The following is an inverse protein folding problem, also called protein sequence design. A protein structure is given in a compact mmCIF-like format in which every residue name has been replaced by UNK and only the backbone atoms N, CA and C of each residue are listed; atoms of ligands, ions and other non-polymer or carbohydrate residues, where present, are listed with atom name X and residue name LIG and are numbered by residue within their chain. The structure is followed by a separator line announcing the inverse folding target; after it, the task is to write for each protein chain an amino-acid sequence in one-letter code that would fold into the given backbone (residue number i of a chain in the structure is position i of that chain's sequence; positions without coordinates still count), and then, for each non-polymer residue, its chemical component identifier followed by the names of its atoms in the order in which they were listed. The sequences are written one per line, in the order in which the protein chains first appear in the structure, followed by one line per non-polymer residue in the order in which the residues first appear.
data_IF_713393206823
#
_entry.id   IF_713393206823
#
_cell.length_a   1.000
_cell.length_b   1.000
_cell.length_c   1.000
_cell.angle_alpha   90.00
_cell.angle_beta   90.00
_cell.angle_gamma   90.00
#
_symmetry.space_group_name_H-M   'P 1'
#
loop_
_entity.id
_entity.type
_entity.pdbx_description
1 polymer ?
#
# COMPACT_ATOMS: atom_id res chain seq x y z
N UNK A 1 14.49 -30.77 10.88
CA UNK A 1 14.09 -29.06 11.68
C UNK A 1 15.24 -28.32 11.11
N UNK A 2 15.09 -27.39 10.17
CA UNK A 2 15.70 -26.32 9.90
C UNK A 2 15.06 -25.43 9.87
N UNK A 3 15.35 -24.57 11.28
CA UNK A 3 14.90 -22.56 11.06
C UNK A 3 16.08 -22.58 9.98
N UNK A 4 15.60 -22.23 8.92
CA UNK A 4 16.62 -20.96 8.23
C UNK A 4 16.05 -19.32 8.16
N UNK A 5 16.41 -19.11 9.34
CA UNK A 5 16.58 -17.76 9.38
C UNK A 5 18.00 -17.62 10.74
N UNK A 6 18.45 -16.67 10.18
CA UNK A 6 19.31 -15.98 11.26
C UNK A 6 18.55 -15.74 12.19
N UNK A 7 18.75 -15.56 13.92
CA UNK A 7 18.54 -15.03 14.82
C UNK A 7 18.74 -13.65 14.78
N UNK A 8 18.19 -12.99 14.53
CA UNK A 8 17.81 -11.30 14.72
C UNK A 8 17.06 -10.86 15.57
N UNK A 9 17.51 -9.26 16.25
CA UNK A 9 16.98 -9.20 17.87
C UNK A 9 17.10 -7.79 17.06
N UNK A 10 15.77 -6.84 17.20
CA UNK A 10 15.82 -5.14 17.13
C UNK A 10 15.45 -5.03 18.16
N UNK A 11 15.98 -4.16 19.11
CA UNK A 11 15.73 -3.47 20.49
C UNK A 11 15.67 -1.84 20.04
N UNK A 12 14.32 -1.46 20.59
CA UNK A 12 14.26 0.31 20.73
C UNK A 12 14.14 0.22 22.39
N UNK A 13 14.72 1.19 22.42
CA UNK A 13 15.01 1.78 24.12
C UNK A 13 15.35 3.03 24.14
N UNK A 14 14.86 3.62 25.29
CA UNK A 14 15.04 5.63 25.49
C UNK A 14 15.03 5.80 26.76
N UNK A 15 15.79 6.65 26.88
CA UNK A 15 15.56 7.04 28.67
C UNK A 15 16.28 8.82 28.40
N UNK A 16 15.37 9.67 29.66
CA UNK A 16 16.07 11.03 30.03
C UNK A 16 17.53 10.71 30.82
N UNK A 17 18.09 11.22 30.02
CA UNK A 17 19.93 11.77 30.28
C UNK A 17 19.71 12.65 31.69
N UNK A 18 20.63 11.88 32.97
CA UNK A 18 20.76 13.40 34.06
C UNK A 18 20.84 15.10 33.44
N UNK A 19 21.40 15.32 32.46
CA UNK A 19 21.48 16.44 31.93
C UNK A 19 20.08 17.34 31.43
N UNK A 20 18.65 16.34 31.38
CA UNK A 20 17.80 16.90 31.00
C UNK A 20 17.09 16.23 29.25
N UNK A 21 18.19 15.96 28.83
CA UNK A 21 18.20 15.36 27.61
C UNK A 21 17.69 13.88 27.20
N UNK A 22 16.99 13.64 26.09
CA UNK A 22 16.72 12.33 25.46
C UNK A 22 17.55 11.63 24.86
N UNK A 23 17.80 10.73 25.10
CA UNK A 23 18.61 9.33 24.21
C UNK A 23 17.42 8.10 23.88
N UNK A 24 17.40 8.28 22.64
CA UNK A 24 17.45 6.85 22.13
C UNK A 24 18.00 6.14 21.20
N UNK A 25 17.78 4.88 21.33
CA UNK A 25 18.59 4.05 20.98
C UNK A 25 17.91 2.85 20.28
N UNK A 26 17.91 2.52 19.31
CA UNK A 26 17.78 1.78 18.18
C UNK A 26 18.67 0.76 17.80
N UNK A 27 18.87 -0.76 18.08
CA UNK A 27 19.95 -1.44 17.55
C UNK A 27 19.11 -2.57 16.73
N UNK A 28 19.57 -3.12 15.87
CA UNK A 28 19.39 -4.63 15.22
C UNK A 28 20.78 -5.01 14.72
N UNK A 29 20.44 -6.37 15.84
CA UNK A 29 21.54 -7.72 16.14
C UNK A 29 21.36 -8.79 15.34
N UNK A 30 21.97 -9.04 14.63
CA UNK A 30 22.00 -10.19 14.07
C UNK A 30 23.33 -11.43 14.50
N UNK A 31 22.89 -12.87 14.39
CA UNK A 31 23.91 -13.91 14.75
C UNK A 31 24.44 -14.65 13.13
N UNK A 32 26.14 -13.72 12.46
CA UNK A 32 27.09 -14.35 12.02
C UNK A 32 26.82 -15.69 12.12
N UNK A 33 27.61 -16.52 11.44
CA UNK A 33 28.38 -17.67 11.75
C UNK A 33 29.40 -17.96 12.38
N UNK A 34 29.48 -18.18 13.48
CA UNK A 34 31.02 -18.82 14.29
C UNK A 34 31.04 -18.29 15.89
N UNK A 35 29.51 -17.68 16.29
CA UNK A 35 28.88 -17.58 17.36
C UNK A 35 29.34 -15.47 17.23
N UNK A 36 29.35 -15.25 16.06
CA UNK A 36 29.44 -13.61 15.94
C UNK A 36 28.64 -12.84 16.21
N UNK A 37 28.31 -11.86 16.24
CA UNK A 37 26.97 -10.98 16.09
C UNK A 37 27.25 -9.46 15.69
N UNK A 38 26.57 -9.04 14.42
CA UNK A 38 26.81 -8.02 13.94
C UNK A 38 25.59 -7.08 14.65
N UNK A 39 25.90 -6.25 15.32
CA UNK A 39 24.68 -4.82 15.92
C UNK A 39 25.04 -3.90 14.74
N UNK A 40 23.98 -3.37 14.34
CA UNK A 40 24.01 -1.84 13.75
C UNK A 40 23.42 -0.67 14.73
N UNK A 41 23.69 -0.28 15.50
CA UNK A 41 23.04 0.62 16.17
C UNK A 41 22.96 2.40 16.03
N UNK A 42 21.91 2.67 15.38
CA UNK A 42 21.79 4.28 16.02
C UNK A 42 21.42 4.78 17.84
N UNK A 43 21.99 5.22 17.80
CA UNK A 43 22.05 6.46 18.89
C UNK A 43 21.67 7.84 18.39
N UNK A 44 20.57 8.27 19.29
CA UNK A 44 20.32 9.74 18.82
C UNK A 44 19.84 10.11 20.16
N UNK A 45 20.21 11.47 20.85
CA UNK A 45 19.82 12.55 21.44
C UNK A 45 19.20 13.85 21.22
N UNK A 46 19.07 13.63 19.68
CA UNK A 46 18.41 14.80 18.61
C UNK A 46 16.67 14.79 19.92
N UNK A 47 15.95 16.32 19.38
CA UNK A 47 14.90 15.67 19.53
C UNK A 47 14.04 15.70 18.46
N UNK A 48 13.01 14.97 18.78
CA UNK A 48 12.05 13.52 18.11
C UNK A 48 11.48 13.73 16.30
N UNK A 49 11.90 15.12 15.85
CA UNK A 49 12.54 15.57 14.40
C UNK A 49 13.26 14.95 13.92
N UNK A 50 14.25 14.71 14.36
CA UNK A 50 16.00 13.79 14.04
C UNK A 50 15.80 12.74 14.12
N UNK A 51 15.29 12.51 14.91
CA UNK A 51 15.18 11.24 14.94
C UNK A 51 13.93 10.15 13.90
N UNK A 52 12.65 10.76 13.83
CA UNK A 52 12.26 9.93 12.31
C UNK A 52 13.37 10.42 11.11
N UNK A 53 14.37 10.75 10.99
CA UNK A 53 14.73 11.23 9.92
C UNK A 53 15.98 9.91 9.86
N UNK A 54 17.06 9.89 11.23
CA UNK A 54 17.56 8.66 11.50
C UNK A 54 17.46 7.31 11.55
N UNK A 55 16.40 7.26 11.91
CA UNK A 55 15.58 5.81 12.08
C UNK A 55 14.97 5.69 10.47
N UNK A 56 14.46 6.51 9.95
CA UNK A 56 14.45 6.32 7.95
C UNK A 56 15.99 5.77 7.52
N UNK A 57 17.14 6.40 7.88
CA UNK A 57 17.91 6.30 7.63
C UNK A 57 18.51 4.82 7.77
N UNK A 58 18.46 4.78 8.82
CA UNK A 58 18.80 3.24 9.47
C UNK A 58 18.25 2.46 8.74
N UNK A 59 16.86 2.42 8.75
CA UNK A 59 15.74 1.59 7.86
C UNK A 59 16.75 1.05 6.60
N UNK A 60 17.08 2.39 6.12
CA UNK A 60 17.40 2.19 4.72
C UNK A 60 18.72 1.49 4.42
N UNK A 61 19.92 2.11 4.76
CA UNK A 61 20.90 0.82 6.08
C UNK A 61 21.00 -0.23 5.75
N UNK A 62 20.42 -0.64 6.83
CA UNK A 62 19.92 -1.82 6.98
C UNK A 62 19.13 -2.87 6.20
N UNK A 63 17.97 -2.42 5.28
CA UNK A 63 17.31 -2.93 4.30
C UNK A 63 18.25 -2.92 2.99
N UNK A 64 18.97 -1.97 2.83
CA UNK A 64 20.13 -2.14 2.10
C UNK A 64 21.04 -3.71 2.32
N UNK A 65 21.51 -3.31 3.20
CA UNK A 65 22.27 -4.88 3.62
C UNK A 65 21.31 -6.12 3.27
N UNK A 66 21.98 -6.44 2.13
CA UNK A 66 21.18 -8.27 1.86
C UNK A 66 22.33 -9.28 2.59
N UNK A 67 21.55 -9.26 3.87
CA UNK A 67 22.65 -10.65 4.65
C UNK A 67 22.22 -11.80 3.95
N UNK A 68 23.50 -12.08 3.19
CA UNK A 68 23.72 -13.11 2.31
C UNK A 68 23.47 -14.24 3.92
N UNK A 69 23.53 -15.24 4.36
CA UNK A 69 24.38 -16.32 4.76
C UNK A 69 25.60 -16.86 4.58
N UNK A 70 26.12 -17.42 5.15
CA UNK A 70 27.21 -18.17 4.57
C UNK A 70 27.07 -18.80 3.07
N UNK A 71 25.81 -19.33 3.31
CA UNK A 71 25.57 -20.21 1.93
C UNK A 71 24.87 -19.62 1.12
N UNK A 72 24.66 -18.45 1.04
CA UNK A 72 24.16 -17.56 -0.32
C UNK A 72 22.75 -17.31 0.25
N UNK A 73 22.17 -18.04 1.11
CA UNK A 73 20.67 -17.65 1.27
C UNK A 73 20.11 -17.01 1.49
N UNK A 74 19.04 -15.93 1.17
CA UNK A 74 18.42 -14.80 2.14
C UNK A 74 17.71 -15.04 3.27
N UNK A 75 17.86 -14.54 4.54
CA UNK A 75 16.93 -14.80 5.29
C UNK A 75 15.48 -14.95 5.67
N UNK A 76 14.89 -14.54 4.62
CA UNK A 76 13.51 -14.49 3.83
C UNK A 76 13.68 -14.84 2.23
N UNK A 77 12.87 -15.52 1.93
CA UNK A 77 12.32 -16.16 0.35
C UNK A 77 10.93 -15.94 0.06
N UNK A 78 10.29 -14.72 -0.14
CA UNK A 78 8.94 -15.15 -0.39
C UNK A 78 8.98 -16.32 -1.74
N UNK A 79 9.28 -16.70 -2.10
CA UNK A 79 9.01 -17.83 -2.94
C UNK A 79 8.79 -19.10 -2.56
N UNK A 80 9.44 -19.14 -1.68
CA UNK A 80 9.46 -20.61 -0.47
C UNK A 80 8.36 -20.28 0.35
N UNK A 81 7.19 -20.92 -0.24
CA UNK A 81 6.31 -20.88 0.53
C UNK A 81 6.10 -21.50 1.76
N UNK A 82 5.75 -20.65 3.04
CA UNK A 82 6.10 -20.96 4.52
C UNK A 82 4.64 -20.99 5.35
N UNK A 83 3.19 -20.62 4.60
CA UNK A 83 2.17 -21.22 5.26
C UNK A 83 1.44 -22.29 4.44
N UNK A 84 0.27 -22.84 5.13
CA UNK A 84 -0.66 -23.93 4.75
C UNK A 84 -2.22 -23.66 4.80
N UNK A 85 -2.07 -22.07 4.82
CA UNK A 85 -3.49 -21.80 4.43
C UNK A 85 -4.19 -22.21 2.88
N UNK A 86 -5.37 -22.23 3.03
CA UNK A 86 -6.62 -22.54 1.61
C UNK A 86 -7.30 -21.02 1.36
N UNK A 87 -7.72 -20.40 2.15
CA UNK A 87 -8.72 -19.11 1.90
C UNK A 87 -7.76 -18.44 0.11
N UNK A 88 -8.71 -18.01 -0.08
CA UNK A 88 -8.64 -16.99 -1.19
C UNK A 88 -9.49 -15.59 -1.79
N UNK A 89 -9.18 -14.20 -1.17
CA UNK A 89 -9.87 -13.02 -0.85
C UNK A 89 -8.92 -12.04 -1.09
N UNK A 90 -9.68 -10.77 -1.48
CA UNK A 90 -9.44 -9.63 -1.07
C UNK A 90 -9.52 -9.43 -0.26
N UNK A 91 -8.78 -8.63 1.21
CA UNK A 91 -9.33 -7.40 1.98
C UNK A 91 -8.82 -6.24 1.96
N UNK A 92 -9.49 -5.25 2.81
CA UNK A 92 -9.36 -3.70 2.83
C UNK A 92 -9.65 -3.17 3.99
N UNK A 93 -8.16 -2.34 4.66
CA UNK A 93 -9.21 -1.17 5.12
C UNK A 93 -8.00 0.38 5.10
N UNK A 94 -9.06 1.34 5.75
CA UNK A 94 -8.51 2.40 5.26
C UNK A 94 -7.80 3.05 6.38
N UNK A 95 -6.42 3.69 6.32
CA UNK A 95 -5.76 4.40 6.97
C UNK A 95 -6.10 5.83 6.64
N UNK A 96 -6.22 6.86 8.06
CA UNK A 96 -5.99 8.25 7.70
C UNK A 96 -4.52 8.49 8.09
N UNK A 97 -3.69 9.13 7.31
CA UNK A 97 -2.82 10.52 7.74
C UNK A 97 -2.82 11.80 7.41
N UNK A 98 -2.12 12.58 8.64
CA UNK A 98 -2.01 13.75 7.69
C UNK A 98 -0.09 14.05 7.42
N UNK A 99 0.20 14.25 6.63
CA UNK A 99 1.01 14.47 6.49
C UNK A 99 1.25 15.75 5.79
N UNK A 100 2.71 16.58 5.95
CA UNK A 100 2.80 17.82 5.56
C UNK A 100 3.31 18.31 4.08
N UNK A 101 2.24 19.25 3.44
CA UNK A 101 2.46 19.31 1.82
C UNK A 101 3.87 20.18 1.60
N UNK A 102 3.84 20.44 0.47
CA UNK A 102 5.20 21.01 -0.73
C UNK A 102 5.08 22.30 -0.32
N UNK A 103 3.52 23.32 0.47
CA UNK A 103 3.50 24.42 -0.14
C UNK A 103 3.28 25.09 1.82
N UNK A 104 3.60 23.98 2.80
CA UNK A 104 3.92 24.65 4.27
C UNK A 104 2.84 24.47 5.06
N UNK A 105 1.59 23.65 4.45
CA UNK A 105 0.43 22.96 5.01
C UNK A 105 0.01 21.53 5.31
N UNK A 106 -0.70 21.05 5.37
CA UNK A 106 -1.19 19.56 5.85
C UNK A 106 -1.96 19.20 5.20
N UNK A 107 -1.70 17.46 4.19
CA UNK A 107 -2.68 17.37 3.82
C UNK A 107 -3.30 16.07 4.11
N UNK A 108 -4.52 15.67 4.67
CA UNK A 108 -5.18 14.71 4.80
C UNK A 108 -5.22 13.72 3.80
N UNK A 109 -4.60 12.27 4.38
CA UNK A 109 -4.38 11.37 2.65
C UNK A 109 -5.30 10.40 3.52
N UNK A 110 -6.60 9.72 2.68
CA UNK A 110 -6.77 8.39 2.99
C UNK A 110 -6.33 7.32 2.07
N UNK A 111 -5.39 6.66 2.48
CA UNK A 111 -5.20 5.73 1.90
C UNK A 111 -5.90 4.25 2.47
N UNK A 112 -6.23 3.11 1.12
CA UNK A 112 -6.75 2.17 1.58
C UNK A 112 -5.88 1.18 1.44
N UNK A 113 -5.57 0.39 2.22
CA UNK A 113 -4.24 -1.17 2.36
C UNK A 113 -4.96 -1.88 2.20
N UNK A 114 -4.33 -3.54 1.31
CA UNK A 114 -5.03 -4.45 1.07
C UNK A 114 -4.15 -5.46 1.44
N UNK A 115 -4.45 -6.76 1.52
CA UNK A 115 -4.23 -8.27 1.76
C UNK A 115 -5.09 -9.06 1.04
N UNK A 116 -4.49 -9.56 0.42
CA UNK A 116 -4.73 -10.87 -0.67
C UNK A 116 -4.08 -11.92 -0.11
N UNK A 117 -5.66 -13.10 -0.07
CA UNK A 117 -4.95 -14.47 0.33
C UNK A 117 -5.19 -15.26 -0.46
N UNK A 118 -4.05 -16.25 -1.10
CA UNK A 118 -4.31 -16.75 -2.13
C UNK A 118 -4.10 -18.32 -1.58
N UNK A 119 -4.59 -19.45 -2.62
CA UNK A 119 -4.54 -20.71 -1.92
C UNK A 119 -2.87 -21.03 -1.79
N UNK A 120 -2.94 -22.05 -1.25
CA UNK A 120 -1.91 -22.63 -0.49
C UNK A 120 -1.26 -21.75 0.25
N UNK A 121 -1.45 -20.87 1.30
CA UNK A 121 -1.34 -20.17 1.64
C UNK A 121 -0.23 -19.00 1.41
N UNK A 122 -0.03 -18.68 0.47
CA UNK A 122 0.51 -17.19 0.02
C UNK A 122 -0.41 -16.09 0.54
N UNK A 123 0.19 -14.88 0.60
CA UNK A 123 -0.39 -13.88 0.87
C UNK A 123 0.04 -12.65 0.31
N UNK A 124 -0.04 -11.30 -0.45
CA UNK A 124 -0.12 -10.54 -1.02
C UNK A 124 -0.10 -8.70 -0.04
N UNK A 125 0.07 -8.31 -0.05
CA UNK A 125 0.25 -6.79 1.02
C UNK A 125 -0.10 -5.85 -0.05
N UNK A 126 -1.12 -5.87 -1.40
CA UNK A 126 -1.21 -4.69 -2.43
C UNK A 126 -2.11 -4.90 -2.98
N UNK A 127 -2.21 -4.17 -4.09
CA UNK A 127 -3.40 -4.38 -5.04
C UNK A 127 -2.57 -4.61 -6.38
N UNK A 128 -2.63 -5.63 -6.46
CA UNK A 128 -2.25 -6.08 -7.92
C UNK A 128 -3.04 -5.26 -9.16
N UNK A 129 -1.90 -4.85 -10.25
CA UNK A 129 -3.08 -4.22 -11.33
C UNK A 129 -3.58 -5.02 -12.03
N UNK A 130 -4.24 -4.49 -13.23
CA UNK A 130 -4.94 -4.52 -14.01
C UNK A 130 -5.85 -6.27 -13.74
N UNK A 131 -6.66 -6.15 -12.89
CA UNK A 131 -7.75 -6.84 -12.03
C UNK A 131 -7.51 -8.61 -11.87
N UNK A 132 -6.08 -9.03 -12.32
CA UNK A 132 -5.32 -9.75 -11.70
C UNK A 132 -5.20 -10.58 -10.13
N UNK A 133 -6.01 -10.11 -9.18
CA UNK A 133 -6.05 -9.91 -7.88
C UNK A 133 -6.01 -11.93 -7.23
N UNK A 134 -7.13 -12.51 -7.93
CA UNK A 134 -6.19 -14.08 -7.30
C UNK A 134 -5.77 -14.77 -8.02
N UNK A 135 -5.52 -14.55 -9.53
CA UNK A 135 -4.79 -14.87 -10.63
C UNK A 135 -3.60 -14.52 -10.80
N UNK A 136 -2.99 -13.60 -10.11
CA UNK A 136 -2.06 -12.59 -10.07
C UNK A 136 -0.97 -13.95 -10.02
N UNK A 137 0.40 -13.10 -11.28
CA UNK A 137 1.43 -14.19 -11.24
C UNK A 137 2.77 -13.39 -10.10
N UNK A 138 2.23 -14.40 -8.86
CA UNK A 138 2.84 -14.06 -7.58
C UNK A 138 4.10 -14.37 -7.42
N UNK A 139 4.60 -14.98 -8.31
CA UNK A 139 6.37 -15.34 -8.31
C UNK A 139 6.87 -14.04 -9.10
N UNK A 140 6.45 -13.71 -10.36
CA UNK A 140 6.41 -12.32 -10.95
C UNK A 140 6.66 -11.36 -9.94
N UNK A 141 5.69 -10.81 -9.40
CA UNK A 141 5.61 -9.75 -8.48
C UNK A 141 6.95 -9.99 -7.54
N UNK A 142 6.67 -10.81 -6.86
CA UNK A 142 8.14 -11.15 -5.53
C UNK A 142 9.09 -11.21 -5.89
N UNK A 143 9.87 -11.28 -7.46
CA UNK A 143 10.71 -10.49 -7.87
C UNK A 143 11.72 -9.83 -8.02
N UNK A 144 10.41 -8.75 -8.30
CA UNK A 144 10.40 -7.39 -8.21
C UNK A 144 10.64 -6.50 -6.98
N UNK A 145 11.64 -6.15 -6.97
CA UNK A 145 12.25 -5.62 -5.60
C UNK A 145 11.40 -4.39 -4.66
N UNK A 146 11.11 -3.57 -5.68
CA UNK A 146 9.51 -3.16 -5.37
C UNK A 146 8.88 -3.56 -5.01
N UNK A 147 8.26 -4.74 -4.96
CA UNK A 147 7.33 -5.03 -4.55
C UNK A 147 7.16 -6.59 -3.52
N UNK A 148 8.81 -6.97 -3.32
CA UNK A 148 9.38 -7.88 -2.83
C UNK A 148 8.51 -8.13 -1.16
N UNK A 149 8.68 -6.64 -0.38
CA UNK A 149 8.16 -6.28 0.60
C UNK A 149 6.37 -6.97 1.06
N UNK A 150 5.70 -6.82 0.21
CA UNK A 150 4.57 -7.35 0.30
C UNK A 150 4.26 -8.76 -0.38
N UNK A 151 5.48 -9.37 0.08
CA UNK A 151 5.16 -10.96 -0.47
C UNK A 151 5.22 -11.45 1.15
N UNK A 152 3.98 -12.26 1.37
CA UNK A 152 3.82 -13.10 2.41
C UNK A 152 3.32 -14.89 2.44
N UNK A 153 3.54 -15.15 3.56
CA UNK A 153 3.00 -16.08 3.70
C UNK A 153 1.87 -16.34 5.10
N UNK A 154 0.25 -16.97 4.68
CA UNK A 154 -0.12 -17.39 5.93
C UNK A 154 -0.42 -18.51 6.15
N UNK A 155 -1.22 -19.21 7.88
CA UNK A 155 -1.57 -19.90 8.19
C UNK A 155 -3.22 -19.50 8.41
N UNK A 156 -4.03 -20.58 8.15
CA UNK A 156 -5.54 -20.57 9.29
C UNK A 156 -5.45 -21.44 10.51
N UNK A 157 -5.67 -21.31 11.43
CA UNK A 157 -5.86 -22.26 12.65
C UNK A 157 -7.07 -21.60 13.51
N UNK A 158 -8.15 -22.23 13.71
CA UNK A 158 -9.13 -22.33 15.18
C UNK A 158 -9.51 -20.99 15.18
N UNK A 159 -9.88 -20.28 13.42
CA UNK A 159 -10.38 -19.21 13.28
C UNK A 159 -9.41 -17.69 13.30
N UNK A 160 -8.14 -17.80 13.65
CA UNK A 160 -7.16 -16.83 13.66
C UNK A 160 -6.60 -16.94 12.23
N UNK A 161 -5.59 -15.93 11.68
CA UNK A 161 -4.87 -15.95 10.88
C UNK A 161 -3.60 -15.72 11.10
N UNK A 162 -2.68 -16.14 10.91
CA UNK A 162 -0.91 -16.31 11.48
C UNK A 162 -0.60 -15.96 9.75
N UNK A 163 0.20 -14.45 10.00
CA UNK A 163 0.68 -14.14 8.72
C UNK A 163 1.92 -13.99 9.37
N UNK A 164 3.04 -14.28 7.67
CA UNK A 164 4.27 -14.18 7.48
C UNK A 164 4.85 -13.24 6.94
N UNK A 165 5.58 -12.01 6.88
CA UNK A 165 6.20 -11.03 6.18
C UNK A 165 7.35 -10.60 6.22
N UNK A 166 8.40 -10.35 5.24
CA UNK A 166 9.40 -9.41 5.64
C UNK A 166 9.16 -8.13 6.34
N UNK A 167 10.01 -8.24 7.68
CA UNK A 167 10.19 -6.79 8.11
C UNK A 167 11.36 -5.74 7.08
N UNK A 168 11.25 -4.69 7.38
CA UNK A 168 12.23 -3.81 7.31
C UNK A 168 13.69 -4.23 6.80
N UNK A 169 13.96 -5.13 7.15
CA UNK A 169 15.26 -5.97 7.30
C UNK A 169 15.60 -7.03 6.71
N UNK A 170 14.29 -7.12 5.68
CA UNK A 170 14.39 -8.63 5.10
C UNK A 170 14.74 -9.46 6.01
N UNK A 171 14.23 -9.71 7.47
CA UNK A 171 13.51 -10.41 8.31
C UNK A 171 12.09 -11.18 8.17
N UNK A 172 11.92 -12.08 9.01
CA UNK A 172 10.27 -12.93 8.99
C UNK A 172 10.03 -12.53 10.07
N UNK A 173 8.87 -11.46 9.93
CA UNK A 173 8.09 -11.20 10.80
C UNK A 173 6.84 -12.23 10.85
N UNK A 174 6.38 -12.28 12.15
CA UNK A 174 5.03 -12.83 12.43
C UNK A 174 4.30 -11.83 12.74
N UNK A 175 3.10 -12.03 12.62
CA UNK A 175 1.70 -11.39 13.34
C UNK A 175 0.77 -12.29 13.70
N UNK A 176 -0.73 -12.13 14.13
CA UNK A 176 -1.69 -13.23 14.32
C UNK A 176 -3.31 -12.41 14.45
N UNK A 177 -3.93 -12.47 13.90
CA UNK A 177 -5.16 -12.04 13.86
C UNK A 177 -6.19 -12.70 14.20
N UNK A 178 -7.72 -12.18 14.24
CA UNK A 178 -8.55 -12.70 13.99
C UNK A 178 -9.30 -13.21 12.24
N UNK A 179 -9.80 -14.54 12.12
CA UNK A 179 -10.34 -14.55 10.75
C UNK A 179 -11.44 -15.10 10.45
N UNK A 180 -12.78 -14.58 9.51
CA UNK A 180 -13.70 -14.67 9.59
C UNK A 180 -14.04 -14.85 8.14
N UNK A 181 -14.03 -16.58 7.22
CA UNK A 181 -13.91 -16.86 5.78
C UNK A 181 -15.19 -15.84 5.67
N UNK A 182 -14.91 -15.16 4.01
CA UNK A 182 -15.80 -14.00 3.35
C UNK A 182 -16.34 -12.78 3.92
N UNK A 183 -15.35 -12.62 5.41
CA UNK A 183 -15.60 -11.39 6.04
C UNK A 183 -15.19 -10.19 6.59
N UNK A 184 -14.38 -10.71 6.69
CA UNK A 184 -12.97 -9.71 7.70
C UNK A 184 -11.55 -10.66 7.99
N UNK A 185 -10.38 -10.18 8.04
CA UNK A 185 -9.29 -10.48 8.92
C UNK A 185 -8.95 -9.42 9.54
N UNK A 186 -7.95 -10.32 11.02
CA UNK A 186 -6.79 -8.85 11.38
C UNK A 186 -5.68 -9.54 11.26
N UNK A 187 -4.66 -8.35 10.55
CA UNK A 187 -3.30 -8.12 10.19
C UNK A 187 -2.76 -6.74 10.78
N UNK A 188 -1.46 -6.91 11.90
CA UNK A 188 -0.84 -5.75 12.51
C UNK A 188 -1.70 -4.92 13.18
N UNK A 189 -2.76 -5.60 13.92
CA UNK A 189 -3.77 -4.77 14.89
C UNK A 189 -4.99 -4.21 14.14
N UNK A 190 -4.96 -3.96 12.88
CA UNK A 190 -5.55 -3.38 12.05
C UNK A 190 -6.52 -4.90 11.46
N UNK A 191 -7.94 -4.27 11.12
CA UNK A 191 -9.44 -5.01 11.22
C UNK A 191 -9.49 -5.07 9.70
N UNK A 192 -9.12 -5.94 8.14
CA UNK A 192 -9.73 -5.87 7.39
C UNK A 192 -10.75 -6.40 6.96
N UNK A 193 -12.03 -5.74 6.05
CA UNK A 193 -13.24 -5.81 5.42
C UNK A 193 -12.84 -7.31 4.62
N UNK A 194 -14.09 -8.09 4.08
CA UNK A 194 -13.84 -8.63 2.53
C UNK A 194 -13.87 -7.73 1.28
N UNK A 195 -13.69 -7.71 0.74
CA UNK A 195 -13.96 -7.13 -0.66
C UNK A 195 -14.51 -8.21 -1.62
N UNK A 196 -16.12 -8.59 -1.46
CA UNK A 196 -16.19 -9.48 -2.40
C UNK A 196 -15.39 -9.15 -3.71
N UNK A 197 -15.07 -10.36 -5.10
CA UNK A 197 -15.39 -9.57 -6.58
C UNK A 197 -16.90 -9.62 -7.00
N UNK A 198 -16.44 -9.01 -8.19
CA UNK A 198 -17.94 -8.44 -8.82
C UNK A 198 -18.89 -9.65 -9.52
N UNK A 199 -19.77 -10.55 -9.25
CA UNK A 199 -19.94 -11.82 -10.19
C UNK A 199 -21.57 -11.20 -10.82
N UNK A 200 -21.23 -11.81 -12.33
CA UNK A 200 -21.82 -11.52 -13.68
C UNK A 200 -21.51 -10.09 -14.33
N UNK A 201 -22.75 -9.29 -15.10
CA UNK A 201 -22.29 -8.37 -15.71
C UNK A 201 -22.64 -7.43 -15.16
N UNK A 202 -22.06 -6.33 -14.70
CA UNK A 202 -22.40 -5.33 -13.33
C UNK A 202 -22.28 -3.99 -14.54
N UNK A 203 -23.42 -3.17 -14.03
CA UNK A 203 -23.30 -1.85 -15.29
C UNK A 203 -23.92 -0.75 -14.19
N UNK A 204 -22.73 -0.31 -14.47
CA UNK A 204 -22.74 0.81 -13.30
C UNK A 204 -23.15 2.18 -14.26
N UNK A 205 -23.47 2.56 -13.50
CA UNK A 205 -24.63 4.05 -13.84
C UNK A 205 -24.65 5.06 -12.69
N UNK A 206 -24.55 6.28 -13.45
CA UNK A 206 -24.12 7.83 -13.03
C UNK A 206 -22.84 8.62 -13.19
N UNK A 207 -22.47 9.44 -12.45
CA UNK A 207 -21.14 10.34 -12.77
C UNK A 207 -20.37 10.28 -11.12
N UNK A 208 -19.04 9.62 -10.84
CA UNK A 208 -18.12 9.14 -10.62
C UNK A 208 -17.20 10.39 -10.56
N UNK A 209 -17.21 11.32 -9.39
CA UNK A 209 -15.71 12.23 -9.22
C UNK A 209 -14.38 11.73 -8.09
N UNK A 210 -13.60 11.76 -8.92
CA UNK A 210 -12.21 11.72 -8.01
C UNK A 210 -12.03 12.62 -7.47
N UNK A 211 -11.04 13.59 -6.99
CA UNK A 211 -10.60 14.88 -6.43
C UNK A 211 -9.35 14.33 -5.57
N UNK A 212 -8.44 15.32 -5.76
CA UNK A 212 -7.53 15.84 -5.04
C UNK A 212 -7.50 17.37 -5.13
N UNK A 213 -6.74 18.06 -3.56
CA UNK A 213 -6.13 19.15 -3.94
C UNK A 213 -5.53 19.47 -2.79
N UNK A 214 -3.90 20.13 -2.99
CA UNK A 214 -3.49 20.46 -1.45
C UNK A 214 -3.08 22.11 -1.87
N UNK A 215 -3.30 22.71 -0.55
CA UNK A 215 -2.57 24.18 -0.48
C UNK A 215 -2.14 24.58 0.86
N UNK A 216 -0.73 25.65 0.73
CA UNK A 216 -0.61 26.36 1.64
C UNK A 216 0.21 27.24 1.77
N UNK A 217 0.47 27.82 2.81
CA UNK A 217 1.47 29.15 2.96
C UNK A 217 2.31 28.99 3.73
N UNK A 218 3.52 29.47 3.03
CA UNK A 218 4.94 30.16 4.04
C UNK A 218 4.85 31.48 4.14
N UNK A 219 5.96 31.74 4.94
CA UNK A 219 6.04 33.70 5.32
C UNK A 219 6.27 34.12 4.23
N UNK A 220 6.67 33.73 3.08
CA UNK A 220 6.77 34.86 1.56
C UNK A 220 6.15 33.86 0.13
N UNK A 221 5.51 32.60 0.30
CA UNK A 221 4.67 32.27 -0.72
C UNK A 221 3.48 31.37 -0.45
N UNK A 222 2.57 30.87 -1.38
CA UNK A 222 1.29 30.69 -1.30
C UNK A 222 1.47 29.38 -2.89
N UNK A 223 0.76 28.56 -2.86
CA UNK A 223 0.48 27.62 -4.06
C UNK A 223 -0.64 26.43 -3.32
N UNK A 224 -1.05 25.96 -4.27
CA UNK A 224 -2.20 25.07 -4.47
C UNK A 224 -1.80 24.18 -5.91
N UNK A 225 -2.21 23.01 -5.52
CA UNK A 225 -2.40 22.13 -6.83
C UNK A 225 -4.05 21.63 -6.90
N UNK A 226 -4.83 21.46 -7.69
CA UNK A 226 -5.62 20.58 -7.87
C UNK A 226 -6.19 19.53 -9.12
N UNK A 227 -6.52 18.79 -8.64
CA UNK A 227 -6.69 17.95 -10.07
C UNK A 227 -8.09 17.21 -9.39
N UNK A 228 -9.14 16.92 -10.81
CA UNK A 228 -10.27 16.48 -10.73
C UNK A 228 -10.86 15.60 -11.84
N UNK A 229 -10.74 14.31 -11.08
CA UNK A 229 -11.11 13.54 -13.01
C UNK A 229 -12.94 13.14 -12.91
N UNK A 230 -14.00 12.65 -13.50
CA UNK A 230 -14.53 12.48 -13.92
C UNK A 230 -14.67 11.33 -14.83
N UNK A 231 -15.78 10.07 -14.34
CA UNK A 231 -16.18 9.10 -15.05
C UNK A 231 -17.74 9.48 -15.02
N UNK A 232 -18.39 9.05 -15.95
CA UNK A 232 -19.96 9.05 -16.06
C UNK A 232 -20.16 7.40 -17.09
N UNK A 233 -20.67 6.64 -16.15
CA UNK A 233 -21.04 5.39 -16.63
C UNK A 233 -22.63 5.54 -17.13
N UNK A 234 -23.15 4.54 -18.40
CA UNK A 234 -24.41 4.69 -18.64
C UNK A 234 -24.87 2.92 -18.77
N UNK A 235 -26.22 2.79 -18.77
CA UNK A 235 -26.42 1.41 -18.28
C UNK A 235 -26.47 0.22 -19.55
N UNK A 236 -25.96 0.91 -20.26
CA UNK A 236 -25.84 0.43 -21.23
C UNK A 236 -24.21 -0.27 -21.57
N UNK A 237 -23.56 -0.02 -20.69
CA UNK A 237 -22.43 -0.26 -20.26
C UNK A 237 -21.41 0.39 -21.74
N UNK A 238 -21.40 1.91 -21.70
CA UNK A 238 -20.57 2.77 -22.10
C UNK A 238 -20.01 3.87 -21.19
N UNK A 239 -19.09 4.34 -21.00
CA UNK A 239 -18.51 5.46 -20.17
C UNK A 239 -17.31 6.61 -21.31
N UNK A 240 -17.82 7.30 -20.24
CA UNK A 240 -16.87 9.00 -20.66
C UNK A 240 -15.87 9.40 -19.28
N UNK A 241 -14.83 9.28 -19.71
CA UNK A 241 -13.56 10.14 -19.09
C UNK A 241 -13.89 11.66 -19.24
N UNK A 242 -13.38 12.10 -17.83
CA UNK A 242 -12.97 14.00 -18.32
C UNK A 242 -12.14 14.43 -17.19
N UNK A 243 -11.68 15.66 -17.13
CA UNK A 243 -10.47 15.73 -16.32
C UNK A 243 -10.19 17.08 -16.01
N UNK A 244 -9.08 17.85 -15.04
CA UNK A 244 -8.64 19.01 -15.36
C UNK A 244 -7.61 18.89 -13.92
N UNK A 245 -6.36 19.23 -14.60
CA UNK A 245 -5.13 19.33 -13.19
C UNK A 245 -5.12 20.66 -13.46
N UNK A 246 -4.88 21.72 -12.41
CA UNK A 246 -4.46 22.75 -12.16
C UNK A 246 -3.18 23.08 -11.02
N UNK A 247 -2.56 24.24 -11.25
CA UNK A 247 -1.41 24.60 -10.37
C UNK A 247 -1.73 25.90 -10.39
N UNK A 248 -1.50 26.53 -9.12
CA UNK A 248 -0.69 28.38 -8.92
C UNK A 248 0.19 28.59 -7.74
N UNK A 249 0.53 29.52 -8.17
CA UNK A 249 1.76 29.82 -6.95
C UNK A 249 1.63 31.22 -7.02
N UNK A 250 2.24 31.54 -5.52
CA UNK A 250 2.67 33.23 -5.50
C UNK A 250 3.52 33.56 -4.65
N UNK A 251 4.75 34.44 -5.00
CA UNK A 251 5.56 34.78 -3.89
C UNK A 251 5.49 36.12 -4.00
N UNK A 252 6.43 36.77 -3.14
CA UNK A 252 6.68 38.22 -3.56
C UNK A 252 7.33 38.87 -4.26
N UNK A 253 7.87 38.21 -5.69
CA UNK A 253 8.25 38.72 -7.08
C UNK A 253 7.67 38.23 -8.63
N UNK A 254 6.68 37.14 -8.19
CA UNK A 254 6.07 35.98 -9.54
C UNK A 254 4.67 36.04 -8.63
N UNK A 255 3.41 35.44 -9.91
CA UNK A 255 2.37 35.36 -9.54
C UNK A 255 1.97 33.62 -10.84
N UNK A 256 1.39 32.90 -10.58
CA UNK A 256 1.21 32.18 -11.88
C UNK A 256 -0.02 31.33 -11.80
N UNK A 257 -0.59 30.89 -12.73
CA UNK A 257 -1.62 29.49 -12.45
C UNK A 257 -1.69 29.11 -14.03
N UNK A 258 -0.88 27.50 -13.87
CA UNK A 258 -1.23 26.73 -15.02
C UNK A 258 -2.09 25.67 -14.51
N UNK A 259 -2.64 25.48 -15.80
CA UNK A 259 -3.67 24.20 -16.16
C UNK A 259 -4.40 23.69 -17.29
N UNK A 260 -4.48 22.19 -17.18
CA UNK A 260 -5.01 21.61 -18.59
C UNK A 260 -6.10 20.65 -18.22
N UNK A 261 -6.94 20.83 -19.45
CA UNK A 261 -8.20 20.04 -19.44
C UNK A 261 -7.48 18.52 -19.91
N UNK A 262 -7.82 17.71 -19.50
CA UNK A 262 -7.58 15.91 -20.45
C UNK A 262 -8.81 15.92 -20.90
N UNK A 263 -7.93 15.35 -22.95
CA UNK A 263 -9.16 15.43 -23.73
C UNK A 263 -9.96 13.96 -23.09
N UNK A 264 -11.48 14.51 -23.55
CA UNK A 264 -12.57 13.27 -23.05
C UNK A 264 -12.43 12.02 -23.89
N UNK A 265 -12.26 11.21 -22.99
CA UNK A 265 -12.19 9.81 -23.81
C UNK A 265 -13.74 9.08 -22.95
N UNK A 266 -13.61 8.51 -24.20
CA UNK A 266 -15.21 7.18 -24.21
C UNK A 266 -15.09 6.12 -24.98
N UNK A 267 -16.07 5.18 -24.53
CA UNK A 267 -15.63 3.77 -25.07
C UNK A 267 -17.04 2.40 -24.44
N UNK A 268 -16.83 1.84 -24.51
CA UNK A 268 -17.23 0.41 -23.66
C UNK A 268 -16.74 -0.35 -22.70
N UNK A 269 -17.23 -0.42 -21.36
CA UNK A 269 -16.94 -1.16 -20.26
C UNK A 269 -17.36 -2.71 -20.09
N UNK A 270 -16.66 -2.96 -19.20
CA UNK A 270 -17.22 -4.22 -18.26
C UNK A 270 -16.30 -4.79 -17.52
N UNK A 271 -17.07 -5.36 -16.40
CA UNK A 271 -16.69 -5.65 -15.14
C UNK A 271 -16.74 -7.21 -15.00
N UNK A 272 -15.80 -7.61 -14.44
CA UNK A 272 -16.02 -9.22 -13.99
C UNK A 272 -14.75 -9.39 -13.28
N UNK A 273 -15.07 -10.01 -11.74
CA UNK A 273 -14.74 -10.03 -10.92
C UNK A 273 -13.90 -8.97 -9.91
N UNK A 274 -12.63 -8.96 -10.10
CA UNK A 274 -12.28 -7.11 -9.72
C UNK A 274 -11.23 -6.77 -10.89
N UNK A 275 -11.83 -7.21 -12.26
CA UNK A 275 -11.11 -6.92 -13.63
C UNK A 275 -12.11 -5.57 -14.02
N UNK A 276 -12.00 -4.37 -14.29
CA UNK A 276 -12.56 -3.45 -14.81
C UNK A 276 -12.02 -3.23 -16.27
N UNK A 277 -12.80 -3.92 -17.49
CA UNK A 277 -12.01 -3.82 -18.88
C UNK A 277 -12.85 -2.16 -19.50
N UNK A 278 -11.91 -1.40 -19.80
CA UNK A 278 -12.51 -0.36 -20.80
C UNK A 278 -12.14 -0.28 -22.50
N UNK A 279 -12.65 -0.56 -22.96
CA UNK A 279 -12.26 -0.23 -24.71
C UNK A 279 -12.74 0.97 -25.40
N UNK A 280 -11.72 1.71 -25.10
CA UNK A 280 -11.76 2.84 -25.82
C UNK A 280 -12.64 2.78 -26.87
N UNK A 281 -13.46 4.18 -28.24
CA UNK A 281 -13.63 3.92 -29.34
C UNK A 281 -12.25 3.79 -30.16
N UNK A 282 -11.20 4.62 -29.37
CA UNK A 282 -9.85 4.68 -30.43
C UNK A 282 -8.94 4.46 -29.69
N UNK A 283 -8.43 2.90 -29.96
CA UNK A 283 -6.90 2.53 -28.80
C UNK A 283 -7.22 1.50 -28.25
N UNK A 284 -6.07 1.09 -27.51
CA UNK A 284 -5.94 -0.77 -27.23
C UNK A 284 -6.92 -0.51 -25.92
N UNK A 285 -7.57 -1.61 -26.01
CA UNK A 285 -8.08 -2.15 -24.19
C UNK A 285 -7.04 -1.66 -23.28
N UNK A 286 -7.64 -1.08 -22.06
CA UNK A 286 -7.03 -0.63 -20.59
C UNK A 286 -7.79 -1.69 -19.69
N UNK A 287 -6.90 -2.49 -18.97
CA UNK A 287 -7.48 -3.26 -17.83
C UNK A 287 -7.00 -2.46 -16.43
N UNK A 288 -8.31 -2.77 -15.86
CA UNK A 288 -7.98 -1.76 -14.59
C UNK A 288 -8.51 -2.84 -13.19
N UNK A 289 -7.74 -2.89 -12.11
CA UNK A 289 -8.28 -3.27 -10.67
C UNK A 289 -9.10 -2.50 -10.17
N UNK A 290 -10.67 -3.35 -9.86
CA UNK A 290 -11.46 -2.59 -9.53
C UNK A 290 -12.29 -3.48 -7.81
N UNK A 291 -12.60 -2.46 -6.94
CA UNK A 291 -12.97 -2.86 -5.75
C UNK A 291 -14.08 -2.02 -5.16
N UNK A 292 -15.42 -3.02 -4.68
CA UNK A 292 -16.50 -2.22 -4.34
C UNK A 292 -16.52 -2.18 -2.94
N UNK A 293 -17.17 -0.72 -2.30
CA UNK A 293 -17.31 -1.08 -0.75
C UNK A 293 -18.82 -2.04 -1.03
N UNK A 294 -19.43 -1.41 -1.71
CA UNK A 294 -20.95 -2.01 -2.23
C UNK A 294 -21.07 -2.27 -3.40
N UNK A 295 -21.62 -3.95 -3.85
CA UNK A 295 -22.58 -3.81 -5.11
C UNK A 295 -23.76 -3.23 -5.80
N UNK A 296 -23.46 -2.35 -6.51
CA UNK A 296 -25.12 -2.22 -7.15
C UNK A 296 -24.89 -1.62 -8.55
N UNK A 297 -25.72 -1.16 -9.26
CA UNK A 297 -25.79 -0.52 -10.26
C UNK A 297 -25.33 1.31 -9.85
N UNK A 298 -25.91 1.73 -8.68
CA UNK A 298 -25.49 3.17 -8.47
C UNK A 298 -24.37 3.09 -6.70
N UNK A 299 -23.24 2.25 -6.93
CA UNK A 299 -22.71 2.59 -5.54
C UNK A 299 -22.49 4.03 -5.13
N UNK A 300 -22.05 3.97 -3.93
CA UNK A 300 -21.59 5.59 -3.52
C UNK A 300 -20.31 5.63 -3.99
N UNK A 301 -19.24 5.11 -4.01
CA UNK A 301 -17.69 4.91 -4.57
C UNK A 301 -17.76 3.54 -5.44
N UNK A 302 -16.28 3.87 -6.12
CA UNK A 302 -15.53 3.15 -6.93
C UNK A 302 -14.17 3.75 -7.10
N UNK A 303 -13.67 2.05 -6.07
CA UNK A 303 -12.16 2.34 -6.67
C UNK A 303 -11.60 1.70 -7.75
N UNK A 304 -11.13 2.35 -8.58
CA UNK A 304 -10.31 1.71 -9.75
C UNK A 304 -9.09 2.10 -10.01
N UNK A 305 -7.77 1.33 -9.70
CA UNK A 305 -6.59 1.08 -9.17
C UNK A 305 -6.25 1.98 -8.03
N UNK A 306 -7.17 1.72 -6.94
CA UNK A 306 -6.87 2.18 -5.94
C UNK A 306 -7.34 3.72 -5.52
N UNK A 307 -7.89 4.29 -6.74
CA UNK A 307 -8.15 5.89 -7.17
C UNK A 307 -9.80 5.47 -6.40
N UNK A 308 -10.24 6.46 -5.82
CA UNK A 308 -11.47 6.43 -4.89
C UNK A 308 -12.08 7.34 -6.05
N UNK A 309 -13.33 7.22 -6.65
CA UNK A 309 -14.16 7.45 -7.43
C UNK A 309 -15.40 7.27 -6.80
N UNK A 310 -16.23 9.24 -6.37
CA UNK A 310 -17.00 9.20 -5.60
C UNK A 310 -18.68 9.18 -6.33
N UNK A 311 -19.83 9.05 -6.29
CA UNK A 311 -20.83 8.91 -6.93
C UNK A 311 -21.92 10.03 -6.65
N UNK A 312 -22.18 10.85 -7.22
CA UNK A 312 -22.76 11.86 -7.28
C UNK A 312 -24.53 11.59 -7.24
#
# INVERSE_FOLDING_TARGET
MTRTGLPAFHVRDGSQLRSGKSAALRAVGMQLPGNQIFVIMLLSTDHYGGLYDAEKDLTTVVSSLTFRTQNGVRPWDPLVNHGSGNAAGLYWYTTLTNTPNAFGGMDMRAERKYVVLLPGGRAYRDLPDGGHVLDMDFASLCRDPKKMSNCGSYDLQGGGVKFRWPDDFGLMAESTGSYIAGRSLESEGSKYNYAAPVNGDLKLTGRYRSFFASVGQTAFSSGSVSSEKFITFTPDGRYQKQGFTGASFSNTGAQGTVGGKHAPSQGTYQINGYTMTLQPMNGPSESYTVVFEEQGQHPGSVFIDDEAYLGK
#
